data_IF_688569258666
#
_entry.id   IF_688569258666
#
_cell.length_a   1.000
_cell.length_b   1.000
_cell.length_c   1.000
_cell.angle_alpha   90.00
_cell.angle_beta   90.00
_cell.angle_gamma   90.00
#
_symmetry.space_group_name_H-M   'P 1'
#
loop_
_entity.id
_entity.type
_entity.pdbx_description
1 polymer ?
#
# COMPACT_ATOMS: atom_id res chain seq x y z
N UNK A 1 6.27 16.51 12.39
CA UNK A 1 5.73 15.06 12.07
C UNK A 1 6.84 13.87 11.89
N UNK A 2 6.59 13.03 12.00
CA UNK A 2 7.43 12.15 12.65
C UNK A 2 6.91 10.43 11.39
N UNK A 3 7.67 10.46 10.38
CA UNK A 3 7.16 9.60 9.65
C UNK A 3 8.05 8.21 9.62
N UNK A 4 7.06 6.90 9.48
CA UNK A 4 8.21 5.87 9.40
C UNK A 4 9.04 5.80 8.31
N UNK A 5 10.27 4.43 8.17
CA UNK A 5 11.07 4.26 7.10
C UNK A 5 10.03 3.96 5.96
N UNK A 6 8.85 3.23 5.77
CA UNK A 6 7.71 2.73 4.66
C UNK A 6 7.09 3.64 4.46
N UNK A 7 6.68 4.83 5.21
CA UNK A 7 5.71 5.93 4.77
C UNK A 7 6.87 7.14 4.12
N UNK A 8 8.18 6.96 4.32
CA UNK A 8 9.06 7.86 3.39
C UNK A 8 9.56 7.01 2.51
N UNK A 9 9.32 6.08 2.49
CA UNK A 9 9.48 5.16 1.02
C UNK A 9 8.45 5.50 0.24
N UNK A 10 7.79 5.15 0.53
CA UNK A 10 6.05 5.23 -0.50
C UNK A 10 5.97 6.56 -0.71
N UNK A 11 6.32 7.60 -0.01
CA UNK A 11 6.35 9.35 0.07
C UNK A 11 7.29 9.53 -1.60
N UNK A 12 8.29 9.16 -1.78
CA UNK A 12 8.99 9.23 -2.14
C UNK A 12 9.16 8.19 -3.63
N UNK A 13 8.28 7.19 -3.35
CA UNK A 13 7.40 6.64 -4.27
C UNK A 13 7.28 7.60 -5.48
N UNK A 14 5.74 7.51 -4.94
CA UNK A 14 4.71 8.17 -5.41
C UNK A 14 5.05 9.78 -6.26
N UNK A 15 6.09 10.19 -5.33
CA UNK A 15 6.63 11.61 -5.80
C UNK A 15 7.71 11.53 -7.15
N UNK A 16 8.24 10.09 -7.06
CA UNK A 16 8.92 9.98 -8.25
C UNK A 16 7.83 9.70 -9.42
N UNK A 17 6.74 8.94 -9.23
CA UNK A 17 5.72 8.72 -10.00
C UNK A 17 4.61 9.39 -10.44
N UNK A 18 4.71 10.49 -9.79
CA UNK A 18 4.03 11.73 -10.06
C UNK A 18 2.57 11.51 -9.23
N UNK A 19 2.50 10.82 -8.52
CA UNK A 19 1.11 10.44 -7.91
C UNK A 19 1.15 11.56 -6.89
N UNK A 20 -0.27 12.15 -6.72
CA UNK A 20 -0.40 13.01 -5.51
C UNK A 20 -1.79 13.16 -5.01
N UNK A 21 -2.71 12.14 -5.56
CA UNK A 21 -4.61 12.10 -5.20
C UNK A 21 -4.58 11.16 -4.97
N UNK A 22 -5.93 11.09 -4.03
CA UNK A 22 -6.48 9.26 -4.11
C UNK A 22 -7.05 8.72 -5.68
N UNK A 23 -7.39 9.84 -6.45
CA UNK A 23 -7.90 9.53 -7.68
C UNK A 23 -6.99 8.86 -8.69
N UNK A 24 -5.81 8.73 -8.21
CA UNK A 24 -4.88 8.20 -9.38
C UNK A 24 -4.23 6.90 -8.87
N UNK A 25 -4.80 6.29 -7.82
CA UNK A 25 -4.83 5.24 -7.12
C UNK A 25 -5.58 3.92 -7.72
N UNK A 26 -5.18 3.54 -8.49
CA UNK A 26 -6.01 2.46 -9.73
C UNK A 26 -4.66 1.25 -9.90
N UNK A 27 -4.89 0.33 -10.13
CA UNK A 27 -4.39 -0.84 -10.73
C UNK A 27 -4.18 -0.29 -12.32
N UNK A 28 -4.77 -0.17 -12.70
CA UNK A 28 -4.02 0.33 -14.19
C UNK A 28 -3.33 1.23 -14.12
N UNK A 29 -3.37 2.07 -13.43
CA UNK A 29 -2.38 3.58 -13.14
C UNK A 29 -0.82 3.34 -12.87
N UNK A 30 -1.08 2.33 -11.73
CA UNK A 30 -0.23 2.10 -11.21
C UNK A 30 0.98 0.71 -11.90
N UNK A 31 0.31 0.05 -12.77
CA UNK A 31 1.01 -1.25 -13.08
C UNK A 31 1.54 -0.49 -14.24
N UNK A 32 1.28 0.58 -14.56
CA UNK A 32 1.43 1.19 -16.10
C UNK A 32 2.95 1.79 -15.79
N UNK A 33 2.48 2.56 -14.60
CA UNK A 33 3.74 3.97 -13.67
C UNK A 33 4.69 2.60 -13.26
N UNK A 34 4.51 1.72 -13.16
CA UNK A 34 5.68 0.63 -12.52
C UNK A 34 5.97 -0.28 -13.43
N UNK A 35 5.37 -0.66 -14.11
CA UNK A 35 6.22 -0.94 -15.42
C UNK A 35 6.05 -2.50 -14.74
N UNK A 36 4.73 -3.21 -14.42
CA UNK A 36 4.22 -4.31 -14.33
C UNK A 36 3.18 -4.81 -15.36
N UNK A 37 2.94 -5.78 -15.80
CA UNK A 37 1.78 -6.76 -16.27
C UNK A 37 0.95 -7.49 -15.42
N UNK A 38 -0.47 -6.70 -15.24
CA UNK A 38 -1.07 -7.14 -14.32
C UNK A 38 -2.19 -8.27 -15.38
N UNK A 39 -2.59 -9.94 -14.71
CA UNK A 39 -3.47 -10.66 -15.04
C UNK A 39 -4.02 -10.87 -13.71
N UNK A 40 -5.56 -11.95 -14.44
CA UNK A 40 -6.32 -12.21 -13.23
C UNK A 40 -6.00 -13.46 -13.20
N UNK A 41 -6.37 -14.17 -12.32
CA UNK A 41 -6.65 -15.58 -12.09
C UNK A 41 -7.80 -16.15 -10.62
N UNK A 42 -7.10 -17.29 -10.20
CA UNK A 42 -7.92 -17.92 -8.99
C UNK A 42 -7.21 -17.64 -7.90
N UNK A 43 -5.62 -17.01 -7.98
CA UNK A 43 -5.01 -17.31 -6.74
C UNK A 43 -3.92 -15.56 -6.96
N UNK A 44 -3.59 -15.20 -6.35
CA UNK A 44 -2.58 -13.88 -6.03
C UNK A 44 -1.12 -14.27 -6.01
N UNK A 45 -0.37 -14.06 -6.65
CA UNK A 45 1.04 -14.00 -6.53
C UNK A 45 1.56 -13.04 -7.98
N UNK A 46 3.19 -13.31 -7.72
CA UNK A 46 4.02 -12.55 -7.79
C UNK A 46 5.09 -13.37 -9.09
N UNK A 47 5.16 -12.98 -10.09
CA UNK A 47 6.14 -13.93 -11.29
C UNK A 47 6.68 -12.50 -11.99
N UNK A 48 8.45 -12.60 -11.36
CA UNK A 48 8.49 -11.07 -12.07
C UNK A 48 8.35 -10.04 -12.01
N UNK A 49 8.36 -9.46 -13.33
CA UNK A 49 7.46 -8.40 -13.60
C UNK A 49 5.86 -8.78 -13.64
N UNK A 50 4.88 -9.49 -13.66
CA UNK A 50 3.61 -10.20 -13.72
C UNK A 50 3.09 -10.10 -12.47
N UNK A 51 2.10 -9.65 -12.23
CA UNK A 51 0.81 -9.27 -10.63
C UNK A 51 0.50 -10.40 -11.55
N UNK A 52 -0.06 -11.55 -10.67
CA UNK A 52 -1.78 -12.26 -10.85
C UNK A 52 -2.52 -11.72 -9.54
N UNK A 53 -3.98 -11.15 -10.09
CA UNK A 53 -4.53 -11.06 -8.77
C UNK A 53 -5.86 -11.81 -8.98
N UNK A 54 -5.84 -12.20 -7.60
CA UNK A 54 -6.76 -13.20 -7.65
C UNK A 54 -8.57 -12.53 -7.62
N UNK A 55 -9.10 -12.88 -8.58
CA UNK A 55 -10.41 -11.62 -9.15
C UNK A 55 -11.33 -12.21 -8.08
N UNK A 56 -11.96 -10.91 -7.62
CA UNK A 56 -12.62 -10.50 -6.58
C UNK A 56 -13.80 -9.06 -6.63
N UNK A 57 -13.53 -8.43 -5.31
CA UNK A 57 -13.97 -7.29 -5.41
C UNK A 57 -13.10 -6.44 -5.87
N UNK A 58 -13.83 -4.97 -6.68
CA UNK A 58 -12.81 -4.02 -6.73
C UNK A 58 -11.60 -3.78 -5.84
N UNK A 59 -12.42 -3.46 -4.08
CA UNK A 59 -11.91 -3.13 -3.10
C UNK A 59 -10.47 -3.84 -3.03
N UNK A 60 -11.16 -5.43 -2.97
CA UNK A 60 -10.30 -6.12 -3.05
C UNK A 60 -8.90 -6.28 -3.79
N UNK A 61 -9.25 -6.42 -4.96
CA UNK A 61 -8.47 -6.62 -5.99
C UNK A 61 -7.11 -5.37 -5.79
N UNK A 62 -7.58 -4.41 -5.61
CA UNK A 62 -6.76 -3.40 -5.81
C UNK A 62 -5.99 -3.71 -4.29
N UNK A 63 -6.38 -4.34 -2.90
CA UNK A 63 -5.63 -4.33 -1.76
C UNK A 63 -4.21 -5.64 -1.97
N UNK A 64 -4.57 -6.40 -2.62
CA UNK A 64 -4.21 -7.60 -3.58
C UNK A 64 -2.76 -6.73 -4.34
N UNK A 65 -3.22 -6.14 -5.43
CA UNK A 65 -2.14 -5.33 -6.08
C UNK A 65 -1.15 -4.88 -5.06
N UNK A 66 -1.61 -3.86 -4.04
CA UNK A 66 -0.80 -3.91 -3.26
C UNK A 66 0.11 -4.44 -2.66
N UNK A 67 -0.21 -5.94 -2.10
CA UNK A 67 0.37 -6.47 -1.36
C UNK A 67 1.45 -7.18 -2.73
N UNK A 68 1.40 -7.70 -3.66
CA UNK A 68 2.17 -8.14 -4.57
C UNK A 68 3.46 -6.51 -5.44
N UNK A 69 2.71 -5.90 -5.04
CA UNK A 69 3.73 -4.60 -5.73
C UNK A 69 5.05 -4.39 -4.63
N UNK A 70 4.57 -4.98 -3.39
CA UNK A 70 5.69 -5.05 -2.08
C UNK A 70 6.26 -6.07 -2.02
N UNK A 71 6.10 -7.58 -3.02
CA UNK A 71 7.20 -8.14 -3.26
C UNK A 71 7.96 -7.88 -4.12
N UNK A 72 7.39 -7.22 -5.27
CA UNK A 72 7.79 -6.72 -6.30
C UNK A 72 9.15 -5.92 -6.01
N UNK A 73 8.39 -4.36 -5.93
CA UNK A 73 9.42 -3.93 -5.33
C UNK A 73 10.70 -4.38 -4.15
N UNK A 74 10.46 -5.28 -3.11
CA UNK A 74 11.56 -5.72 -3.07
C UNK A 74 12.85 -6.91 -3.83
N UNK A 75 12.15 -6.83 -4.58
CA UNK A 75 12.89 -7.76 -5.68
C UNK A 75 13.96 -7.03 -6.48
N UNK A 76 13.16 -6.25 -6.95
CA UNK A 76 14.02 -5.25 -8.25
C UNK A 76 14.51 -4.14 -7.71
N UNK A 77 13.94 -3.34 -6.50
CA UNK A 77 14.74 -2.20 -5.76
C UNK A 77 15.36 -2.40 -4.41
N UNK A 78 15.23 -3.63 -3.93
CA UNK A 78 16.06 -3.59 -2.47
C UNK A 78 15.89 -2.18 -1.77
N UNK A 79 14.56 -1.39 -2.11
CA UNK A 79 15.09 -0.12 -1.23
C UNK A 79 14.32 -0.23 -0.31
N UNK A 80 13.56 -0.96 -0.02
CA UNK A 80 12.60 -1.30 1.55
C UNK A 80 13.80 -1.87 2.96
N UNK A 81 15.12 -2.34 2.04
CA UNK A 81 16.20 -2.51 3.46
C UNK A 81 15.90 -3.89 4.07
N UNK A 82 15.03 -4.58 3.10
CA UNK A 82 14.70 -5.72 4.01
C UNK A 82 15.98 -6.76 4.28
N UNK A 83 15.82 -6.64 5.53
CA UNK A 83 17.63 -7.55 5.94
C UNK A 83 17.44 -8.69 5.53
N UNK A 84 18.01 -9.58 5.53
CA UNK A 84 17.44 -10.77 5.30
C UNK A 84 16.87 -11.92 6.79
N UNK A 85 17.25 -11.03 7.71
CA UNK A 85 16.88 -11.41 8.77
C UNK A 85 15.44 -11.46 9.21
N UNK A 86 14.49 -10.69 8.10
CA UNK A 86 13.32 -10.74 7.78
C UNK A 86 12.51 -11.58 6.87
N UNK A 87 13.00 -12.46 6.46
CA UNK A 87 12.62 -13.35 4.95
C UNK A 87 11.41 -14.11 5.91
N UNK A 88 11.60 -14.30 6.87
CA UNK A 88 10.31 -15.40 7.72
C UNK A 88 8.98 -13.99 7.60
N UNK A 89 9.26 -12.92 7.21
CA UNK A 89 8.22 -11.69 7.81
C UNK A 89 8.05 -11.29 6.70
N UNK A 90 7.96 -11.95 5.30
CA UNK A 90 8.11 -10.89 3.78
C UNK A 90 6.68 -11.02 3.98
N UNK A 91 5.57 -11.92 4.62
CA UNK A 91 4.54 -11.55 4.35
C UNK A 91 3.54 -10.50 5.21
N UNK A 92 3.99 -10.52 6.12
CA UNK A 92 3.76 -9.04 7.12
C UNK A 92 4.39 -7.95 6.42
N UNK A 93 5.63 -7.82 5.87
CA UNK A 93 6.31 -6.93 5.24
C UNK A 93 4.97 -6.27 4.15
N UNK A 94 4.94 -7.17 3.11
CA UNK A 94 3.91 -7.50 1.96
C UNK A 94 2.71 -6.70 2.90
N UNK A 95 1.82 -7.30 3.95
CA UNK A 95 1.01 -6.72 4.26
C UNK A 95 0.90 -5.10 4.58
N UNK A 96 1.54 -4.79 5.41
CA UNK A 96 2.02 -3.72 5.60
C UNK A 96 2.30 -2.38 4.97
N UNK A 97 3.15 -3.20 4.03
CA UNK A 97 3.30 -2.39 2.57
C UNK A 97 2.23 -1.67 1.84
N UNK A 98 1.38 -3.20 1.91
CA UNK A 98 -0.11 -2.43 1.14
C UNK A 98 -0.90 -1.31 2.02
N UNK A 99 -1.28 -1.98 2.92
CA UNK A 99 -1.72 -0.58 4.11
C UNK A 99 -1.34 0.61 3.64
N UNK A 100 0.14 0.82 3.55
CA UNK A 100 0.48 2.10 2.86
C UNK A 100 0.65 2.86 1.62
N UNK A 101 0.79 1.37 1.01
CA UNK A 101 0.77 1.95 -0.50
C UNK A 101 -0.67 1.85 -1.07
N UNK A 102 -1.61 1.69 -0.20
CA UNK A 102 -3.22 2.09 -0.82
C UNK A 102 -3.79 3.04 -0.38
N UNK A 103 -3.22 3.19 0.70
CA UNK A 103 -3.85 4.84 1.72
C UNK A 103 -2.12 5.46 2.10
N UNK A 104 -1.25 6.13 1.48
CA UNK A 104 -0.69 6.75 1.71
C UNK A 104 -0.88 7.66 2.74
N UNK A 105 0.14 7.81 3.85
CA UNK A 105 0.05 8.51 4.81
C UNK A 105 -0.36 10.10 4.86
N UNK A 106 0.24 10.37 3.43
CA UNK A 106 0.37 12.10 3.08
C UNK A 106 -0.53 12.20 2.39
N UNK A 107 -1.82 11.28 1.63
CA UNK A 107 -3.04 11.58 1.08
C UNK A 107 -4.19 11.66 2.72
N UNK A 108 -3.67 10.27 3.11
CA UNK A 108 -4.53 10.41 4.56
C UNK A 108 -4.69 11.52 5.24
N UNK A 109 -4.20 12.43 5.81
CA UNK A 109 -3.68 13.41 6.06
C UNK A 109 -4.41 14.42 5.86
N UNK A 110 -4.75 14.69 4.34
CA UNK A 110 -5.28 15.37 3.52
C UNK A 110 -6.90 15.40 4.02
N UNK A 111 -7.69 13.91 4.56
CA UNK A 111 -8.73 13.33 4.50
C UNK A 111 -9.69 14.16 5.34
N UNK A 112 -11.03 14.94 5.13
CA UNK A 112 -11.51 15.85 6.23
C UNK A 112 -11.76 14.42 6.89
N UNK A 113 -12.26 14.61 8.34
CA UNK A 113 -12.70 13.78 8.89
C UNK A 113 -12.75 12.16 9.33
N UNK A 114 -11.32 11.96 9.37
CA UNK A 114 -10.78 11.06 9.02
C UNK A 114 -11.52 10.03 10.00
N UNK A 115 -12.34 8.96 9.17
CA UNK A 115 -12.83 7.41 9.78
C UNK A 115 -12.74 6.40 8.80
N UNK A 116 -13.30 5.57 9.23
CA UNK A 116 -13.36 4.11 8.77
C UNK A 116 -14.22 4.06 7.09
N UNK A 117 -15.34 5.13 7.19
CA UNK A 117 -15.95 4.83 5.88
C UNK A 117 -15.45 6.57 5.17
N UNK A 118 -14.89 7.36 5.13
CA UNK A 118 -14.08 8.48 4.64
C UNK A 118 -12.99 7.89 3.97
N UNK A 119 -12.47 6.98 4.68
CA UNK A 119 -11.38 6.41 4.41
C UNK A 119 -11.58 5.54 2.84
N UNK A 120 -12.49 4.62 3.20
CA UNK A 120 -13.01 3.20 2.39
C UNK A 120 -13.34 4.11 1.41
N UNK A 121 -14.32 5.07 1.39
CA UNK A 121 -14.40 5.86 0.15
C UNK A 121 -13.20 6.64 -0.62
N UNK A 122 -12.74 7.05 0.18
CA UNK A 122 -11.26 7.69 -0.58
C UNK A 122 -10.57 7.29 -1.70
N UNK A 123 -10.44 5.98 -1.00
CA UNK A 123 -9.28 5.36 -0.93
C UNK A 123 -9.82 3.76 -1.60
N UNK A 124 -10.87 3.53 -2.09
CA UNK A 124 -11.59 2.46 -3.06
C UNK A 124 -10.91 1.00 -2.03
N UNK A 125 -11.12 1.10 -1.13
CA UNK A 125 -11.03 -0.04 -0.10
C UNK A 125 -11.80 -0.64 0.63
N UNK A 126 -11.95 -1.71 0.94
CA UNK A 126 -13.29 -2.18 2.24
C UNK A 126 -12.84 -1.88 3.60
N UNK A 127 -13.77 -1.75 4.26
CA UNK A 127 -14.23 -1.45 5.25
C UNK A 127 -13.20 -2.31 6.55
N UNK A 128 -12.68 -3.06 6.39
CA UNK A 128 -11.81 -3.88 7.13
C UNK A 128 -10.58 -3.65 7.14
N UNK A 129 -10.12 -3.02 5.61
CA UNK A 129 -8.45 -3.01 5.14
C UNK A 129 -8.64 -1.19 5.75
N UNK A 130 -9.81 -0.42 5.82
CA UNK A 130 -9.89 0.75 5.97
C UNK A 130 -9.45 0.92 7.89
N UNK A 131 -10.13 0.01 8.15
CA UNK A 131 -10.43 -0.06 9.97
C UNK A 131 -8.67 -0.11 10.31
N UNK A 132 -8.13 -1.29 9.72
CA UNK A 132 -6.86 -1.83 10.21
C UNK A 132 -5.92 -0.49 9.96
N UNK A 133 -6.04 0.08 8.78
CA UNK A 133 -5.25 1.12 8.39
C UNK A 133 -5.41 2.16 9.22
N UNK A 134 -6.20 2.47 9.78
CA UNK A 134 -6.93 3.64 10.44
C UNK A 134 -6.01 3.51 11.73
N UNK A 135 -6.25 2.30 12.37
CA UNK A 135 -5.62 1.85 13.47
C UNK A 135 -3.94 2.25 13.71
N UNK A 136 -3.63 1.95 12.49
CA UNK A 136 -2.57 1.82 12.55
C UNK A 136 -1.62 3.32 12.31
N UNK A 137 -2.76 4.18 11.86
CA UNK A 137 -2.20 5.54 11.90
C UNK A 137 -2.51 6.11 13.31
N UNK A 138 -3.18 6.06 14.19
CA UNK A 138 -4.14 6.30 15.06
C UNK A 138 -3.15 5.84 16.40
N UNK A 139 -3.00 4.52 16.37
CA UNK A 139 -1.49 4.07 17.26
C UNK A 139 -0.19 5.05 17.05
N UNK A 140 0.23 5.04 15.43
CA UNK A 140 1.16 6.17 15.61
C UNK A 140 0.98 7.33 16.42
N UNK A 141 -0.22 8.32 16.12
CA UNK A 141 -0.32 9.70 16.35
C UNK A 141 -0.50 9.53 18.03
N UNK A 142 -0.45 8.36 18.48
CA UNK A 142 -0.74 8.14 20.14
C UNK A 142 0.82 8.12 20.83
N UNK A 143 1.39 7.52 19.73
CA UNK A 143 2.63 7.17 20.17
C UNK A 143 3.49 8.84 20.32
N UNK A 144 3.20 9.53 19.33
CA UNK A 144 4.21 10.90 18.77
C UNK A 144 3.35 11.86 20.35
N UNK A 145 2.31 11.54 20.53
CA UNK A 145 1.88 12.28 21.68
C UNK A 145 2.19 12.15 22.70
N UNK A 146 2.21 10.81 23.25
CA UNK A 146 2.81 10.32 24.21
C UNK A 146 3.92 10.59 24.90
N UNK A 147 4.82 11.64 23.98
CA UNK A 147 6.03 12.22 24.32
C UNK A 147 5.83 13.09 25.07
#
# INVERSE_FOLDING_TARGET
LFYSHLEDYINNLYKTLSINNPKQLSIALLAKKLDVEVYYGNVSFLFGDKVVIKRSTKQQEWQEFGHEIGHYLRHVGNHLSMNTLFINLQEYQADNFAYHFCIPTFMLQEVKDINIYTISETFDVDYEFARHRLDMHNNKLLFASGK
#
